data_IF_223355900010
#
_entry.id   IF_223355900010
#
_cell.length_a   1.000
_cell.length_b   1.000
_cell.length_c   1.000
_cell.angle_alpha   90.00
_cell.angle_beta   90.00
_cell.angle_gamma   90.00
#
_symmetry.space_group_name_H-M   'P 1'
#
loop_
_entity.id
_entity.type
_entity.pdbx_description
1 polymer ?
#
# COMPACT_ATOMS: atom_id res chain seq x y z
N UNK A 1 -20.57 -5.54 19.70
CA UNK A 1 -19.60 -5.48 20.52
C UNK A 1 -18.52 -4.78 19.33
N UNK A 2 -17.65 -4.12 19.43
CA UNK A 2 -17.17 -3.14 18.55
C UNK A 2 -15.95 -3.66 19.02
N UNK A 3 -15.06 -4.03 18.27
CA UNK A 3 -13.58 -4.51 18.32
C UNK A 3 -12.82 -3.79 17.44
N UNK A 4 -11.65 -3.57 17.95
CA UNK A 4 -10.87 -2.51 17.26
C UNK A 4 -9.49 -2.97 16.73
N UNK A 5 -9.23 -3.37 15.88
CA UNK A 5 -7.95 -4.25 15.39
C UNK A 5 -6.71 -2.86 15.64
N UNK A 6 -5.91 -3.46 16.61
CA UNK A 6 -4.23 -2.90 16.39
C UNK A 6 -3.54 -2.99 15.61
N UNK A 7 -2.82 -4.28 15.52
CA UNK A 7 -2.09 -5.27 14.97
C UNK A 7 -2.39 -6.47 14.06
N UNK A 8 -1.99 -6.78 12.95
CA UNK A 8 -2.06 -7.68 12.68
C UNK A 8 -1.04 -8.45 11.38
N UNK A 9 -0.73 -9.69 11.87
CA UNK A 9 0.53 -10.67 11.54
C UNK A 9 0.07 -11.75 11.05
N UNK A 10 1.41 -12.65 10.68
CA UNK A 10 1.33 -13.55 9.76
C UNK A 10 2.34 -14.70 11.04
N UNK A 11 2.12 -15.94 10.99
CA UNK A 11 2.86 -16.69 11.64
C UNK A 11 2.93 -18.26 10.55
N UNK A 12 4.09 -18.64 10.27
CA UNK A 12 4.00 -19.44 9.01
C UNK A 12 3.62 -21.17 9.68
N UNK A 13 4.17 -21.30 10.92
CA UNK A 13 3.92 -22.75 11.48
C UNK A 13 3.52 -23.04 12.42
N UNK A 14 2.52 -23.31 13.05
CA UNK A 14 1.72 -23.78 11.82
C UNK A 14 1.17 -22.25 11.09
N UNK A 15 0.54 -22.35 9.97
CA UNK A 15 -0.26 -20.81 9.26
C UNK A 15 -0.85 -20.69 9.84
N UNK A 16 -1.01 -19.07 10.15
CA UNK A 16 -2.10 -18.51 10.78
C UNK A 16 -2.09 -17.14 10.53
N UNK A 17 -2.94 -16.43 10.65
CA UNK A 17 -2.80 -15.07 10.75
C UNK A 17 -3.54 -14.72 12.22
N UNK A 18 -2.49 -13.25 12.87
CA UNK A 18 -2.62 -13.32 14.30
C UNK A 18 -3.20 -11.47 14.52
N UNK A 19 -4.28 -11.28 15.14
CA UNK A 19 -5.22 -10.27 15.24
C UNK A 19 -4.99 -9.71 16.30
N UNK A 20 -4.17 -8.79 16.79
CA UNK A 20 -4.39 -8.32 18.07
C UNK A 20 -5.18 -7.06 18.18
N UNK A 21 -6.56 -7.27 18.92
CA UNK A 21 -7.44 -6.61 19.33
C UNK A 21 -7.54 -5.69 20.24
N UNK A 22 -8.22 -4.85 20.50
CA UNK A 22 -8.83 -3.98 21.80
C UNK A 22 -10.43 -3.94 21.66
N UNK A 23 -11.31 -4.32 22.93
CA UNK A 23 -12.22 -4.68 22.54
C UNK A 23 -12.63 -3.25 23.54
N UNK A 24 -13.84 -2.19 23.26
CA UNK A 24 -14.07 -0.69 23.63
C UNK A 24 -14.61 -1.36 24.90
N UNK A 25 -15.64 -2.54 25.27
CA UNK A 25 -16.47 -2.34 26.48
C UNK A 25 -15.24 -3.03 27.51
N UNK A 26 -14.07 -3.37 27.15
CA UNK A 26 -13.20 -3.75 28.43
C UNK A 26 -12.07 -2.80 28.08
N UNK A 27 -11.48 -2.06 27.11
CA UNK A 27 -10.03 -1.74 26.88
C UNK A 27 -9.13 -2.51 27.11
N UNK A 28 -9.18 -3.64 27.49
CA UNK A 28 -8.25 -4.78 27.45
C UNK A 28 -8.05 -5.60 25.80
N UNK A 29 -6.30 -5.36 25.38
CA UNK A 29 -5.98 -6.19 24.52
C UNK A 29 -5.90 -7.97 24.18
N UNK A 30 -6.82 -8.07 23.61
CA UNK A 30 -6.55 -9.53 23.24
C UNK A 30 -5.95 -10.08 21.34
N UNK A 31 -5.75 -11.21 22.23
CA UNK A 31 -5.11 -11.97 20.81
C UNK A 31 -5.91 -12.80 20.00
N UNK A 32 -6.31 -12.88 18.99
CA UNK A 32 -6.73 -13.79 18.93
C UNK A 32 -5.69 -14.45 16.68
N UNK A 33 -5.90 -15.82 17.26
CA UNK A 33 -4.91 -16.89 16.14
C UNK A 33 -5.95 -17.36 14.96
N UNK A 34 -5.83 -16.87 14.01
CA UNK A 34 -7.00 -17.46 12.53
C UNK A 34 -6.31 -18.40 12.10
N UNK A 35 -6.23 -20.22 11.95
CA UNK A 35 -5.34 -21.04 11.30
C UNK A 35 -5.83 -20.84 10.00
N UNK A 36 -4.94 -20.42 8.92
CA UNK A 36 -5.37 -20.87 8.12
C UNK A 36 -5.17 -22.33 7.29
N UNK A 37 -6.40 -22.75 6.69
CA UNK A 37 -6.23 -23.75 6.17
C UNK A 37 -6.25 -24.15 4.58
N UNK A 38 -6.29 -24.95 3.86
CA UNK A 38 -5.78 -25.34 2.31
C UNK A 38 -5.20 -24.00 2.00
N UNK A 39 -4.06 -24.02 1.58
CA UNK A 39 -3.65 -22.55 1.25
C UNK A 39 -2.12 -23.45 1.08
N UNK A 40 -1.89 -23.09 -0.60
CA UNK A 40 -0.89 -23.65 -1.20
C UNK A 40 0.30 -22.49 -1.94
N UNK A 41 1.40 -23.02 -2.48
CA UNK A 41 2.03 -21.91 -3.18
C UNK A 41 1.32 -21.54 -4.85
N UNK A 42 0.61 -22.52 -4.93
CA UNK A 42 -0.45 -21.99 -6.08
C UNK A 42 -1.90 -21.12 -5.74
N UNK A 43 -2.43 -20.84 -4.63
CA UNK A 43 -3.39 -20.68 -4.55
C UNK A 43 -3.75 -18.95 -4.72
N UNK A 44 -4.88 -18.22 -4.64
CA UNK A 44 -4.58 -17.32 -5.63
C UNK A 44 -4.94 -16.27 -3.63
N UNK A 45 -4.41 -15.30 -3.64
CA UNK A 45 -4.36 -14.68 -2.36
C UNK A 45 -5.15 -13.76 -2.23
N UNK A 46 -5.46 -13.27 -3.51
CA UNK A 46 -6.85 -12.17 -3.31
C UNK A 46 -8.23 -12.74 -2.58
N UNK A 47 -8.53 -14.12 -3.25
CA UNK A 47 -10.12 -14.75 -2.74
C UNK A 47 -9.55 -15.44 -1.18
N UNK A 48 -8.21 -16.08 -0.88
CA UNK A 48 -8.15 -16.50 0.48
C UNK A 48 -8.48 -15.05 1.22
N UNK A 49 -7.96 -14.16 0.93
CA UNK A 49 -8.06 -12.72 1.90
C UNK A 49 -9.70 -12.68 2.04
N UNK A 50 -10.36 -12.41 0.56
CA UNK A 50 -12.04 -12.55 0.71
C UNK A 50 -12.51 -13.33 1.75
N UNK A 51 -12.45 -14.22 1.45
CA UNK A 51 -13.08 -15.64 2.14
C UNK A 51 -12.77 -15.46 3.69
N UNK A 52 -11.10 -15.39 3.98
CA UNK A 52 -10.81 -14.88 5.71
C UNK A 52 -11.93 -13.75 6.24
N UNK A 53 -12.03 -12.96 5.40
CA UNK A 53 -12.94 -11.41 5.65
C UNK A 53 -14.53 -11.62 6.11
N UNK A 54 -14.86 -12.73 4.94
CA UNK A 54 -16.46 -13.08 4.87
C UNK A 54 -16.55 -14.13 6.22
N UNK A 55 -15.75 -14.89 6.74
CA UNK A 55 -15.80 -15.45 7.40
C UNK A 55 -16.48 -15.08 8.60
N UNK A 56 -17.74 -15.79 9.03
CA UNK A 56 -18.37 -14.99 10.30
C UNK A 56 -17.98 -14.95 11.40
N UNK A 57 -17.29 -15.96 11.37
CA UNK A 57 -16.29 -15.90 12.83
C UNK A 57 -15.41 -15.41 13.30
N UNK A 58 -15.13 -14.62 12.15
CA UNK A 58 -13.92 -13.43 12.28
C UNK A 58 -14.07 -11.88 11.44
N UNK A 59 -14.77 -11.91 10.80
CA UNK A 59 -15.61 -10.61 10.21
C UNK A 59 -15.90 -9.97 11.22
N UNK A 60 -16.22 -9.84 12.44
CA UNK A 60 -16.84 -8.91 13.59
C UNK A 60 -15.25 -8.05 13.72
N UNK A 61 -14.42 -8.58 13.84
CA UNK A 61 -12.78 -8.57 13.89
C UNK A 61 -12.31 -7.33 13.03
N UNK A 62 -12.16 -8.32 12.27
CA UNK A 62 -11.69 -7.61 10.87
C UNK A 62 -12.21 -6.59 10.01
N UNK A 63 -13.49 -5.85 10.27
CA UNK A 63 -14.13 -4.63 9.95
C UNK A 63 -13.01 -3.64 9.74
N UNK A 64 -11.97 -3.28 10.34
CA UNK A 64 -11.05 -2.49 10.39
C UNK A 64 -10.00 -2.60 9.64
N UNK A 65 -10.02 -4.03 9.15
CA UNK A 65 -8.80 -4.65 8.68
C UNK A 65 -9.09 -4.20 7.01
N UNK A 66 -7.98 -3.79 5.89
CA UNK A 66 -8.34 -3.45 4.68
C UNK A 66 -8.18 -4.82 3.79
N UNK A 67 -8.77 -4.92 2.87
CA UNK A 67 -8.36 -5.97 2.21
C UNK A 67 -7.05 -6.16 1.44
N UNK A 68 -6.54 -4.97 1.37
CA UNK A 68 -4.89 -5.13 0.19
C UNK A 68 -4.09 -5.85 1.42
N UNK A 69 -4.40 -5.12 2.93
CA UNK A 69 -3.47 -5.36 4.13
C UNK A 69 -3.77 -7.38 4.36
N UNK A 70 -4.42 -7.50 4.39
CA UNK A 70 -4.93 -9.51 4.29
C UNK A 70 -4.56 -9.78 2.71
N UNK A 71 -4.25 -9.36 1.88
CA UNK A 71 -3.51 -9.98 0.86
C UNK A 71 -1.82 -9.77 0.76
N UNK A 72 -1.77 -8.95 1.40
CA UNK A 72 0.16 -8.88 1.45
C UNK A 72 0.47 -9.87 2.74
N UNK A 73 -0.26 -9.91 3.74
CA UNK A 73 0.20 -11.40 4.67
C UNK A 73 -0.18 -12.91 3.68
N UNK A 74 -0.88 -12.81 2.77
CA UNK A 74 -1.24 -13.79 1.87
C UNK A 74 0.03 -14.15 1.04
N UNK A 75 0.26 -12.86 0.48
CA UNK A 75 1.53 -13.57 -0.27
C UNK A 75 2.88 -13.55 0.17
N UNK A 76 3.14 -13.03 1.40
CA UNK A 76 4.30 -13.50 2.49
C UNK A 76 4.29 -15.08 2.45
N UNK A 77 3.41 -15.53 2.85
CA UNK A 77 2.74 -16.97 3.43
C UNK A 77 2.83 -17.39 2.04
N UNK A 78 2.55 -17.33 1.05
CA UNK A 78 3.10 -17.97 -0.23
C UNK A 78 4.59 -17.83 -0.60
N UNK A 79 5.21 -16.80 -0.63
CA UNK A 79 6.67 -16.40 -0.83
C UNK A 79 7.28 -17.21 0.55
N UNK A 80 6.93 -17.77 1.63
CA UNK A 80 7.45 -18.38 2.30
C UNK A 80 7.28 -20.45 2.03
N UNK A 81 6.14 -20.41 1.57
CA UNK A 81 5.53 -21.52 1.19
C UNK A 81 6.54 -22.52 -0.41
N UNK A 82 7.18 -20.85 -1.05
CA UNK A 82 8.36 -21.43 -2.30
C UNK A 82 9.76 -21.64 -1.88
N UNK A 83 9.81 -21.24 -0.35
CA UNK A 83 11.08 -21.34 0.18
C UNK A 83 11.75 -19.76 -0.18
N UNK A 84 11.15 -18.92 -0.20
CA UNK A 84 12.07 -17.57 -0.53
C UNK A 84 12.00 -17.03 1.29
N UNK A 85 13.23 -16.00 1.34
CA UNK A 85 13.30 -15.56 2.59
C UNK A 85 12.06 -14.04 2.71
N UNK A 86 12.18 -13.95 4.38
CA UNK A 86 11.10 -13.10 4.50
C UNK A 86 11.19 -11.70 3.90
N UNK A 87 13.09 -11.01 3.89
CA UNK A 87 13.33 -10.19 3.28
C UNK A 87 13.16 -9.81 1.84
N UNK A 88 13.48 -11.00 1.30
CA UNK A 88 13.27 -10.69 -0.20
C UNK A 88 11.89 -10.74 -0.68
N UNK A 89 11.02 -11.03 0.44
CA UNK A 89 9.59 -11.15 0.11
C UNK A 89 8.45 -9.89 0.00
N UNK A 90 9.74 -8.93 1.56
CA UNK A 90 8.97 -7.78 1.32
C UNK A 90 9.61 -6.94 0.62
N UNK A 91 10.77 -7.26 0.36
CA UNK A 91 11.50 -6.00 -0.54
C UNK A 91 10.28 -6.27 -1.78
N UNK A 92 9.74 -7.40 -2.77
CA UNK A 92 8.95 -7.07 -3.66
C UNK A 92 7.91 -6.51 -3.39
N UNK A 93 7.36 -6.38 -2.48
CA UNK A 93 5.88 -5.66 -1.81
C UNK A 93 6.21 -4.26 -1.89
N UNK A 94 7.46 -3.99 -0.81
CA UNK A 94 7.39 -2.40 -0.99
C UNK A 94 8.11 -2.08 -2.45
N UNK A 95 8.50 -2.79 -3.41
CA UNK A 95 8.90 -2.24 -4.74
C UNK A 95 7.61 -2.25 -5.59
N UNK A 96 6.81 -3.34 -5.34
CA UNK A 96 5.21 -3.17 -6.15
C UNK A 96 4.70 -2.05 -5.55
N UNK A 97 4.81 -1.40 -4.44
CA UNK A 97 3.75 0.18 -3.75
C UNK A 97 4.72 1.31 -3.61
N UNK A 98 5.72 1.15 -3.69
CA UNK A 98 6.73 2.17 -4.35
C UNK A 98 6.53 2.75 -5.49
N UNK A 99 6.26 4.09 -6.28
CA UNK A 99 6.21 4.63 -7.26
C UNK A 99 7.75 5.41 -7.74
N UNK A 100 8.66 4.50 -8.39
CA UNK A 100 10.21 5.01 -8.34
C UNK A 100 9.87 5.72 -9.58
N UNK A 101 10.13 7.54 -9.51
CA UNK A 101 10.40 8.49 -9.64
C UNK A 101 11.02 8.33 -11.34
N UNK A 102 12.01 7.76 -11.31
CA UNK A 102 13.20 7.50 -12.45
C UNK A 102 12.72 6.33 -13.30
N UNK A 103 11.66 5.48 -13.12
CA UNK A 103 11.08 4.25 -14.03
C UNK A 103 10.72 4.54 -15.36
N UNK A 104 10.89 4.41 -16.23
CA UNK A 104 10.00 4.36 -17.84
C UNK A 104 9.28 3.48 -17.80
N UNK A 105 8.10 4.45 -17.83
CA UNK A 105 6.39 4.07 -17.42
C UNK A 105 5.93 3.92 -18.74
N UNK A 106 6.24 4.40 -19.45
CA UNK A 106 5.78 3.87 -21.04
C UNK A 106 6.96 2.36 -21.61
N UNK A 107 7.28 1.95 -20.71
CA UNK A 107 7.86 0.21 -21.31
C UNK A 107 6.72 -1.02 -20.40
N UNK A 108 6.21 -0.12 -19.27
CA UNK A 108 5.01 -1.14 -18.15
C UNK A 108 3.79 -1.58 -19.04
N UNK A 109 3.75 -2.61 -18.71
CA UNK A 109 2.38 -3.25 -18.80
C UNK A 109 1.06 -2.10 -18.57
N UNK A 110 -0.27 -2.06 -18.97
CA UNK A 110 -1.08 -1.43 -18.91
C UNK A 110 -1.72 -1.36 -17.53
N UNK A 111 -1.40 -2.98 -16.91
CA UNK A 111 -2.41 -3.69 -15.59
C UNK A 111 -1.56 -2.98 -14.54
N UNK A 112 0.02 -3.21 -14.60
CA UNK A 112 1.02 -2.52 -14.12
C UNK A 112 1.08 -0.95 -13.30
N UNK A 113 0.60 -0.52 -15.16
CA UNK A 113 0.80 0.88 -14.98
C UNK A 113 -1.10 1.62 -14.30
N UNK A 114 -1.72 0.84 -14.34
CA UNK A 114 -3.26 0.93 -13.53
C UNK A 114 -3.27 1.28 -12.28
N UNK A 115 -2.15 0.02 -11.98
CA UNK A 115 -1.86 0.03 -10.09
C UNK A 115 -1.11 1.31 -9.81
N UNK A 116 -0.04 1.36 -10.99
CA UNK A 116 0.68 2.79 -10.18
C UNK A 116 0.28 4.12 -10.25
N UNK A 117 -0.76 3.76 -11.18
CA UNK A 117 -1.68 5.52 -10.99
C UNK A 117 -2.47 5.29 -10.19
N UNK A 118 -2.86 4.47 -9.52
CA UNK A 118 -3.90 4.15 -8.08
C UNK A 118 -2.99 4.34 -6.60
N UNK A 119 -1.56 4.15 -7.18
CA UNK A 119 -1.17 4.30 -5.70
C UNK A 119 -0.60 6.06 -5.92
N UNK A 120 -0.54 6.39 -7.20
CA UNK A 120 -0.36 8.22 -7.10
C UNK A 120 -1.18 8.61 -6.87
N UNK A 121 -2.86 8.30 -6.93
CA UNK A 121 -3.90 8.84 -6.46
C UNK A 121 -4.09 9.00 -5.35
N UNK A 122 -3.95 7.90 -4.74
CA UNK A 122 -4.00 7.65 -2.97
C UNK A 122 -3.24 8.28 -2.45
N UNK A 123 -1.47 8.17 -2.76
CA UNK A 123 -0.84 9.36 -2.30
C UNK A 123 -1.09 10.97 -2.51
N UNK A 124 -1.51 11.21 -3.26
CA UNK A 124 -2.35 12.80 -3.74
C UNK A 124 -3.15 13.05 -2.79
N UNK A 125 -4.49 12.12 -2.76
CA UNK A 125 -5.38 12.37 -1.86
C UNK A 125 -5.05 12.57 -0.07
N UNK A 126 -3.98 11.96 0.36
CA UNK A 126 -3.11 11.86 1.68
C UNK A 126 -2.70 12.82 1.68
N UNK A 127 -1.89 13.91 0.72
CA UNK A 127 -1.52 14.73 0.46
C UNK A 127 -2.06 16.08 0.63
N UNK A 128 -3.16 15.99 0.20
CA UNK A 128 -4.12 16.68 -0.23
C UNK A 128 -4.43 17.73 0.85
N UNK A 129 -3.43 19.23 0.73
CA UNK A 129 -3.74 20.36 1.48
C UNK A 129 -5.47 20.81 1.33
N UNK A 130 -6.02 21.18 1.99
CA UNK A 130 -7.47 21.60 2.03
C UNK A 130 -7.39 23.12 2.34
N UNK A 131 -8.11 24.24 1.75
CA UNK A 131 -8.23 25.73 2.03
C UNK A 131 -8.59 25.66 3.88
N UNK A 132 -8.78 24.60 4.47
CA UNK A 132 -9.41 24.26 5.46
C UNK A 132 -8.45 23.97 6.31
N UNK A 133 -7.26 23.65 5.57
CA UNK A 133 -5.91 22.92 7.12
C UNK A 133 -5.20 24.38 7.21
N UNK A 134 -4.65 24.14 8.94
CA UNK A 134 -3.55 24.81 9.43
C UNK A 134 -2.84 25.24 8.85
N UNK A 135 -2.11 24.18 7.95
CA UNK A 135 -0.96 24.19 6.80
C UNK A 135 -1.06 24.75 5.94
N UNK A 136 -1.94 24.92 5.71
CA UNK A 136 -2.70 25.94 4.20
C UNK A 136 -1.91 27.29 3.62
N UNK A 137 -1.24 27.33 3.29
CA UNK A 137 -0.17 28.56 2.80
C UNK A 137 -0.55 29.28 1.30
N UNK A 138 -1.44 30.16 1.18
CA UNK A 138 -1.61 31.12 0.35
C UNK A 138 0.05 31.37 -0.35
N UNK A 139 -0.44 31.54 -1.45
CA UNK A 139 0.68 31.42 -2.55
C UNK A 139 2.41 31.60 -2.47
N UNK A 140 2.62 29.78 -2.28
CA UNK A 140 3.93 29.28 -1.97
C UNK A 140 4.55 29.93 -2.87
N UNK A 141 5.48 30.99 -2.73
CA UNK A 141 6.50 31.07 -3.13
C UNK A 141 7.68 30.17 -3.38
N UNK A 142 8.15 29.74 -4.15
CA UNK A 142 9.27 28.94 -4.27
C UNK A 142 10.11 29.66 -5.35
N UNK A 143 11.63 29.98 -4.73
CA UNK A 143 12.59 30.33 -5.38
C UNK A 143 13.68 29.20 -6.05
N UNK A 144 13.22 29.48 -6.94
CA UNK A 144 13.98 27.54 -7.92
C UNK A 144 15.39 28.31 -8.14
N UNK A 145 16.62 27.35 -7.60
CA UNK A 145 17.79 27.78 -7.33
C UNK A 145 18.18 27.79 -8.69
N UNK A 146 18.71 29.46 -8.75
CA UNK A 146 19.03 29.53 -10.46
C UNK A 146 20.25 29.07 -10.97
N UNK A 147 21.09 28.42 -9.83
CA UNK A 147 22.69 27.66 -9.98
C UNK A 147 22.41 26.11 -10.88
N UNK A 148 21.13 25.56 -10.93
CA UNK A 148 20.98 24.49 -11.65
C UNK A 148 20.85 24.77 -13.14
N UNK A 149 21.56 23.95 -13.54
CA UNK A 149 21.28 25.01 -15.34
C UNK A 149 19.77 24.50 -16.03
N UNK A 150 18.89 25.86 -16.04
CA UNK A 150 18.24 25.75 -16.85
C UNK A 150 18.06 24.93 -18.10
N UNK A 151 17.82 23.97 -18.33
CA UNK A 151 17.83 22.92 -19.24
C UNK A 151 17.30 24.04 -19.93
N UNK A 152 17.61 24.36 -21.27
CA UNK A 152 17.27 24.68 -22.51
C UNK A 152 16.52 24.08 -23.26
N UNK A 153 14.56 24.25 -22.48
CA UNK A 153 13.81 23.70 -23.22
C UNK A 153 13.73 24.40 -24.10
N UNK A 154 13.63 23.48 -25.90
CA UNK A 154 13.26 24.03 -26.84
C UNK A 154 12.46 24.60 -27.64
N UNK A 155 11.31 24.61 -26.31
CA UNK A 155 10.32 25.36 -26.83
C UNK A 155 10.31 27.09 -26.24
N UNK A 156 11.25 27.66 -25.31
CA UNK A 156 11.52 28.74 -25.54
C UNK A 156 12.69 29.40 -26.50
N UNK A 157 13.15 28.51 -27.40
CA UNK A 157 13.92 28.56 -28.57
C UNK A 157 13.09 29.51 -29.67
N UNK A 158 11.63 29.78 -29.96
CA UNK A 158 11.37 30.57 -30.62
C UNK A 158 10.27 31.54 -30.16
N UNK A 159 10.38 32.65 -30.37
CA UNK A 159 9.51 33.76 -30.95
C UNK A 159 11.03 35.11 -30.85
N UNK A 160 11.07 36.01 -31.53
CA UNK A 160 11.08 37.55 -32.20
C UNK A 160 12.79 37.63 -32.79
N UNK A 161 12.85 37.22 -34.52
CA UNK A 161 13.66 37.92 -35.14
C UNK A 161 12.69 38.27 -36.13
N UNK A 162 11.36 38.86 -35.98
CA UNK A 162 10.73 39.52 -37.43
C UNK A 162 11.23 41.34 -37.45
N UNK A 163 12.13 41.75 -38.16
CA UNK A 163 12.45 43.10 -38.18
C UNK A 163 12.64 43.16 -39.91
#
# INVERSE_FOLDING_TARGET
>A
MAYVAKKCGIQFQPPSIILIYEDKASTRVRQRIMPIRNFSKFSDCSRAAEELKNNPRHKAYLTRVSLQQLQKLYSLLRGHLRGQSLVQSLEKIQQEETVNPEEDLNKLDDKELARKKSIMDELFEKNRKKKNDPDFIYNVEVAFPQNERLESCGWDAESDNEF
#
